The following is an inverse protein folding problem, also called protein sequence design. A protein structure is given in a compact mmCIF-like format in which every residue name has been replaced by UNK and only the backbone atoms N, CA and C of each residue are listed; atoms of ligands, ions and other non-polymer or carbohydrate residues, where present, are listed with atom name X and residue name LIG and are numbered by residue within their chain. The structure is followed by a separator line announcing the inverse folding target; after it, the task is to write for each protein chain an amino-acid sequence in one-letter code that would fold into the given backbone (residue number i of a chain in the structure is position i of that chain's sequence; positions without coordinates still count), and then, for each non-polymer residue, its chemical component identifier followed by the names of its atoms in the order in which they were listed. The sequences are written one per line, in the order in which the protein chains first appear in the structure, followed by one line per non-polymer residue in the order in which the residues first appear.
data_IF_216022695783
#
_entry.id   IF_216022695783
#
_cell.length_a   1.000
_cell.length_b   1.000
_cell.length_c   1.000
_cell.angle_alpha   90.00
_cell.angle_beta   90.00
_cell.angle_gamma   90.00
#
_symmetry.space_group_name_H-M   'P 1'
#
loop_
_entity.id
_entity.type
_entity.pdbx_description
1 polymer ?
#
# COMPACT_ATOMS: atom_id res chain seq x y z
N UNK A 1 -70.66 -29.96 -71.31
CA UNK A 1 -72.02 -30.73 -70.20
C UNK A 1 -71.89 -30.66 -68.95
N UNK A 2 -72.07 -30.16 -68.41
CA UNK A 2 -73.08 -30.49 -66.92
C UNK A 2 -72.12 -30.36 -65.78
N UNK A 3 -72.63 -28.60 -64.85
CA UNK A 3 -72.15 -28.61 -63.75
C UNK A 3 -72.62 -29.81 -62.41
N UNK A 4 -71.76 -29.57 -61.57
CA UNK A 4 -72.21 -29.74 -60.13
C UNK A 4 -71.30 -28.96 -59.10
N UNK A 5 -72.27 -28.06 -58.66
CA UNK A 5 -71.91 -27.53 -57.17
C UNK A 5 -71.96 -28.80 -56.19
N UNK A 6 -70.90 -28.44 -55.15
CA UNK A 6 -71.06 -28.65 -53.87
C UNK A 6 -70.31 -27.80 -52.76
N UNK A 7 -71.13 -27.08 -52.50
CA UNK A 7 -71.09 -26.68 -51.00
C UNK A 7 -71.54 -27.33 -49.57
N UNK A 8 -70.98 -27.16 -48.50
CA UNK A 8 -70.80 -26.60 -47.77
C UNK A 8 -68.71 -26.72 -46.62
N UNK A 9 -68.50 -26.31 -46.57
CA UNK A 9 -67.33 -25.92 -45.40
C UNK A 9 -66.73 -25.16 -44.82
N UNK A 10 -68.30 -24.74 -44.01
CA UNK A 10 -68.09 -22.96 -43.20
C UNK A 10 -68.22 -23.58 -42.20
N UNK A 11 -68.48 -24.59 -41.30
CA UNK A 11 -68.81 -24.68 -39.50
C UNK A 11 -67.37 -26.01 -38.93
N UNK A 12 -66.41 -25.56 -39.21
CA UNK A 12 -65.69 -26.12 -38.68
C UNK A 12 -63.98 -25.52 -38.23
N UNK A 13 -64.17 -23.94 -38.49
CA UNK A 13 -63.60 -23.00 -38.24
C UNK A 13 -63.94 -22.08 -36.78
N UNK A 14 -64.38 -22.23 -36.04
CA UNK A 14 -65.05 -21.51 -34.60
C UNK A 14 -64.92 -22.25 -33.51
N UNK A 15 -64.31 -23.74 -33.48
CA UNK A 15 -63.69 -24.18 -32.25
C UNK A 15 -62.54 -24.46 -31.98
N UNK A 16 -61.58 -23.27 -32.44
CA UNK A 16 -59.57 -23.71 -32.43
C UNK A 16 -59.59 -22.74 -31.60
N UNK A 17 -60.49 -21.30 -31.70
CA UNK A 17 -59.36 -20.08 -31.36
C UNK A 17 -59.68 -20.08 -29.10
N UNK A 18 -60.07 -21.00 -29.06
CA UNK A 18 -60.76 -20.80 -28.00
C UNK A 18 -59.72 -21.28 -26.58
N UNK A 19 -58.35 -22.01 -26.82
CA UNK A 19 -58.00 -22.93 -25.93
C UNK A 19 -56.24 -22.54 -26.44
N UNK A 20 -55.89 -21.25 -26.95
CA UNK A 20 -54.85 -20.73 -27.14
C UNK A 20 -54.02 -19.92 -26.25
N UNK A 21 -54.95 -19.00 -25.46
CA UNK A 21 -55.20 -18.49 -24.72
C UNK A 21 -54.39 -18.12 -23.44
N UNK A 22 -54.57 -19.37 -22.78
CA UNK A 22 -54.31 -19.51 -21.70
C UNK A 22 -53.00 -20.32 -21.02
N UNK A 23 -51.95 -20.46 -22.48
CA UNK A 23 -50.63 -21.17 -22.53
C UNK A 23 -49.09 -20.25 -22.31
N UNK A 24 -49.80 -18.66 -22.51
CA UNK A 24 -48.58 -17.46 -22.56
C UNK A 24 -48.69 -16.91 -21.69
N UNK A 25 -49.26 -16.96 -20.27
CA UNK A 25 -49.04 -16.49 -19.10
C UNK A 25 -48.47 -17.11 -18.22
N UNK A 26 -47.50 -17.89 -18.15
CA UNK A 26 -46.05 -18.86 -17.11
C UNK A 26 -45.05 -18.80 -17.86
N UNK A 27 -44.40 -17.91 -18.49
CA UNK A 27 -42.60 -17.72 -18.75
C UNK A 27 -42.73 -16.72 -18.03
N UNK A 28 -43.73 -15.98 -17.44
CA UNK A 28 -42.73 -14.83 -16.24
C UNK A 28 -41.33 -15.50 -15.71
N UNK A 29 -40.78 -14.98 -15.72
CA UNK A 29 -39.42 -14.93 -14.48
C UNK A 29 -38.74 -16.44 -13.62
N UNK A 30 -38.53 -16.91 -14.58
CA UNK A 30 -36.96 -17.77 -14.16
C UNK A 30 -35.51 -16.94 -14.93
N UNK A 31 -35.83 -15.74 -14.11
CA UNK A 31 -34.40 -14.52 -14.31
C UNK A 31 -33.36 -15.99 -13.36
N UNK A 32 -32.80 -16.03 -14.29
CA UNK A 32 -31.60 -16.80 -13.65
C UNK A 32 -30.93 -16.19 -12.47
N UNK A 33 -31.50 -16.19 -11.19
CA UNK A 33 -30.60 -15.85 -10.02
C UNK A 33 -29.49 -16.53 -9.67
N UNK A 34 -28.37 -16.06 -10.68
CA UNK A 34 -27.17 -16.08 -10.45
C UNK A 34 -26.90 -15.41 -9.35
N UNK A 35 -26.93 -16.63 -8.06
CA UNK A 35 -26.17 -16.53 -6.95
C UNK A 35 -24.60 -16.13 -7.06
N UNK A 36 -24.98 -14.62 -6.54
CA UNK A 36 -23.71 -13.90 -6.48
C UNK A 36 -22.67 -14.87 -5.82
N UNK A 37 -21.94 -15.25 -6.83
CA UNK A 37 -20.64 -16.36 -5.94
C UNK A 37 -19.77 -15.52 -5.02
N UNK A 38 -20.48 -16.05 -4.33
CA UNK A 38 -20.15 -15.52 -2.87
C UNK A 38 -18.21 -14.61 -3.18
N UNK A 39 -17.96 -13.55 -2.78
CA UNK A 39 -16.56 -12.95 -2.57
C UNK A 39 -15.89 -13.56 -1.39
N UNK A 40 -14.57 -14.11 -1.97
CA UNK A 40 -13.83 -14.27 -2.51
C UNK A 40 -14.39 -15.68 -2.76
N UNK A 41 -13.96 -16.38 -4.35
CA UNK A 41 -14.22 -17.92 -5.28
C UNK A 41 -12.80 -18.14 -5.66
N UNK A 42 -11.91 -17.38 -5.89
CA UNK A 42 -10.77 -17.51 -6.17
C UNK A 42 -9.47 -16.80 -5.72
N UNK A 43 -8.37 -17.26 -5.67
CA UNK A 43 -7.14 -16.41 -4.68
C UNK A 43 -7.02 -14.77 -5.18
N UNK A 44 -6.93 -14.35 -3.66
CA UNK A 44 -6.53 -12.55 -3.74
C UNK A 44 -5.01 -12.45 -4.61
N UNK A 45 -4.51 -11.70 -4.46
CA UNK A 45 -3.58 -10.75 -5.24
C UNK A 45 -2.99 -9.76 -4.46
N UNK A 46 -2.35 -9.57 -3.50
CA UNK A 46 -1.29 -8.36 -2.96
C UNK A 46 -0.34 -8.04 -3.51
N UNK A 47 0.07 -6.89 -4.45
CA UNK A 47 0.99 -6.43 -5.06
C UNK A 47 2.06 -5.87 -3.60
N UNK A 48 3.34 -6.12 -3.81
CA UNK A 48 4.08 -5.23 -2.99
C UNK A 48 5.13 -4.30 -3.87
N UNK A 49 4.81 -3.03 -3.82
CA UNK A 49 5.46 -2.08 -4.40
C UNK A 49 7.42 -2.19 -4.39
N UNK A 50 8.04 -3.09 -3.61
CA UNK A 50 8.95 -2.77 -3.13
C UNK A 50 9.56 -4.62 -3.04
N UNK A 51 10.78 -4.56 -2.60
CA UNK A 51 11.94 -5.43 -2.64
C UNK A 51 11.24 -6.64 -1.45
N UNK A 52 11.10 -7.72 -1.36
CA UNK A 52 11.06 -8.83 -0.56
C UNK A 52 11.57 -8.39 1.16
N UNK A 53 11.18 -8.55 2.50
CA UNK A 53 11.93 -8.05 3.36
C UNK A 53 12.15 -7.08 4.04
N UNK A 54 11.46 -6.17 3.53
CA UNK A 54 10.90 -4.56 4.55
C UNK A 54 9.69 -4.75 5.10
N UNK A 55 9.43 -3.75 5.43
CA UNK A 55 7.68 -3.70 6.32
C UNK A 55 6.91 -3.57 5.80
N UNK A 56 6.59 -2.87 3.99
CA UNK A 56 5.68 -3.38 3.61
C UNK A 56 5.74 -4.83 3.31
N UNK A 57 6.70 -5.71 2.77
CA UNK A 57 6.52 -6.83 2.46
C UNK A 57 6.14 -7.86 3.81
N UNK A 58 6.45 -7.59 5.03
CA UNK A 58 6.61 -8.34 5.81
C UNK A 58 5.06 -7.96 6.95
N UNK A 59 4.23 -6.72 6.58
CA UNK A 59 2.73 -6.25 6.80
C UNK A 59 1.99 -7.42 5.48
N UNK A 60 2.36 -7.33 4.68
CA UNK A 60 1.56 -7.57 3.56
C UNK A 60 1.25 -9.24 3.55
N UNK A 61 2.50 -9.97 4.25
CA UNK A 61 2.41 -11.37 3.96
C UNK A 61 1.42 -11.64 5.17
N UNK A 62 1.59 -11.05 6.47
CA UNK A 62 0.79 -11.07 7.77
C UNK A 62 -0.44 -10.96 7.92
N UNK A 63 -0.70 -9.90 6.93
CA UNK A 63 -2.23 -9.57 6.87
C UNK A 63 -2.58 -10.88 5.80
N UNK A 64 -1.99 -11.11 4.77
CA UNK A 64 -2.30 -11.88 3.64
C UNK A 64 -2.69 -13.21 4.28
N UNK A 65 -1.60 -13.99 5.41
CA UNK A 65 -2.07 -14.95 5.79
C UNK A 65 -2.95 -15.29 6.81
N UNK A 66 -3.64 -13.67 7.77
CA UNK A 66 -4.57 -13.74 8.02
C UNK A 66 -6.16 -13.84 7.14
N UNK A 67 -6.17 -13.11 6.04
CA UNK A 67 -7.11 -13.20 5.06
C UNK A 67 -7.32 -14.26 4.49
N UNK A 68 -6.03 -15.55 4.05
CA UNK A 68 -6.56 -16.74 3.58
C UNK A 68 -7.29 -17.88 4.91
N UNK A 69 -6.54 -17.28 6.01
CA UNK A 69 -7.52 -18.23 6.93
C UNK A 69 -8.86 -17.79 7.41
N UNK A 70 -8.90 -16.35 7.27
CA UNK A 70 -10.61 -16.02 7.45
C UNK A 70 -11.53 -16.32 6.18
N UNK A 71 -11.08 -15.95 5.06
CA UNK A 71 -11.59 -16.08 3.86
C UNK A 71 -11.77 -17.39 2.90
N UNK A 72 -10.72 -18.30 3.31
CA UNK A 72 -11.11 -19.67 2.94
C UNK A 72 -9.95 -19.57 1.40
N UNK A 73 -9.27 -18.67 1.32
CA UNK A 73 -9.04 -18.82 -0.14
C UNK A 73 -7.23 -18.14 0.05
N UNK A 74 -6.61 -18.64 -0.84
CA UNK A 74 -4.67 -18.87 -0.80
C UNK A 74 -5.04 -17.30 -1.15
N UNK A 75 -3.93 -16.27 -0.34
CA UNK A 75 -3.56 -14.85 -0.62
C UNK A 75 -2.33 -14.85 -0.86
N UNK A 76 -2.15 -14.27 -2.24
CA UNK A 76 -0.55 -14.41 -2.81
C UNK A 76 0.05 -13.07 -3.06
N UNK A 77 1.45 -13.06 -2.37
CA UNK A 77 2.15 -11.59 -2.13
C UNK A 77 3.23 -11.44 -3.43
N UNK A 78 2.92 -10.47 -4.37
CA UNK A 78 3.74 -10.13 -5.57
C UNK A 78 4.37 -9.58 -5.64
N UNK A 79 5.81 -9.37 -5.45
CA UNK A 79 6.78 -8.03 -4.95
C UNK A 79 6.83 -7.57 -6.36
N UNK A 80 6.29 -6.60 -7.19
CA UNK A 80 6.68 -5.86 -8.01
C UNK A 80 7.77 -4.21 -7.86
N UNK A 81 8.81 -4.22 -7.23
CA UNK A 81 9.63 -3.11 -7.21
C UNK A 81 10.02 -2.79 -8.50
N UNK A 82 9.95 -1.24 -8.42
CA UNK A 82 10.77 -0.51 -9.50
C UNK A 82 10.49 1.05 -9.94
N UNK A 83 11.06 1.56 -10.77
CA UNK A 83 10.70 3.20 -10.89
C UNK A 83 10.02 3.77 -9.66
N UNK A 84 10.31 3.69 -8.46
CA UNK A 84 9.68 4.26 -7.29
C UNK A 84 8.42 3.67 -7.22
N UNK A 85 8.19 2.60 -7.05
CA UNK A 85 6.77 1.49 -6.66
C UNK A 85 5.86 2.02 -8.43
N UNK A 86 6.04 2.93 -8.92
CA UNK A 86 5.31 2.96 -9.82
C UNK A 86 4.94 1.43 -10.89
N UNK A 87 5.74 0.99 -11.40
CA UNK A 87 5.91 -0.44 -11.51
C UNK A 87 4.54 -1.25 -10.95
N UNK A 88 4.75 -1.25 -9.56
CA UNK A 88 3.28 -2.07 -8.85
C UNK A 88 2.25 -1.59 -9.00
N UNK A 89 2.00 -0.24 -8.66
CA UNK A 89 1.10 0.43 -8.61
C UNK A 89 0.55 0.42 -10.09
N UNK A 90 0.76 1.07 -10.98
CA UNK A 90 0.61 0.56 -12.57
C UNK A 90 -0.02 -0.22 -12.41
N UNK A 91 0.32 -1.91 -12.43
CA UNK A 91 0.17 -3.40 -12.56
C UNK A 91 -1.43 -3.41 -11.39
N UNK A 92 -1.20 -3.02 -10.27
CA UNK A 92 -3.09 -2.79 -9.86
C UNK A 92 -4.00 -1.98 -10.30
N UNK A 93 -3.35 -1.09 -11.10
CA UNK A 93 -4.02 0.25 -11.22
C UNK A 93 -5.29 -0.37 -13.10
N UNK A 94 -4.02 -1.66 -13.52
CA UNK A 94 -4.68 -1.84 -14.93
C UNK A 94 -5.57 -3.10 -14.43
N UNK A 95 -5.62 -3.69 -13.45
CA UNK A 95 -6.41 -5.24 -12.78
C UNK A 95 -7.84 -4.66 -12.97
N UNK A 96 -8.72 -5.82 -13.10
CA UNK A 96 -10.31 -6.12 -12.71
C UNK A 96 -10.35 -5.02 -11.59
N UNK A 97 -11.24 -4.25 -10.98
CA UNK A 97 -11.96 -3.84 -10.11
C UNK A 97 -12.88 -4.68 -9.12
N UNK A 98 -12.58 -6.39 -9.35
CA UNK A 98 -12.93 -7.24 -8.63
C UNK A 98 -12.40 -7.96 -7.31
N UNK A 99 -11.83 -7.08 -6.48
CA UNK A 99 -11.41 -7.20 -5.49
C UNK A 99 -10.16 -8.17 -5.16
N UNK A 100 -9.82 -8.88 -6.38
CA UNK A 100 -9.08 -9.82 -6.58
C UNK A 100 -7.25 -9.51 -6.65
N UNK A 101 -7.23 -8.14 -6.99
CA UNK A 101 -6.09 -7.50 -7.06
C UNK A 101 -5.98 -6.14 -5.95
N UNK A 102 -4.46 -6.32 -5.31
CA UNK A 102 -4.65 -5.14 -4.17
C UNK A 102 -3.44 -4.89 -4.71
N UNK A 103 -2.78 -3.47 -4.19
CA UNK A 103 -1.49 -2.83 -3.81
C UNK A 103 -1.32 -2.60 -2.53
N UNK A 104 -0.22 -2.54 -2.07
CA UNK A 104 0.34 -1.83 -0.88
C UNK A 104 1.53 -1.35 -1.45
N UNK A 105 1.66 -0.08 -0.58
CA UNK A 105 2.97 0.64 -1.25
C UNK A 105 3.31 1.73 0.14
N UNK A 106 3.99 2.62 0.09
CA UNK A 106 4.06 3.47 1.52
C UNK A 106 3.14 4.60 0.79
N UNK A 107 2.82 5.74 1.62
CA UNK A 107 1.78 6.68 1.21
C UNK A 107 2.51 7.90 0.93
N UNK A 108 3.85 7.97 0.89
CA UNK A 108 4.77 8.70 0.03
C UNK A 108 4.58 8.37 -1.14
N UNK A 109 5.19 7.11 -1.53
CA UNK A 109 4.95 7.01 -3.36
C UNK A 109 3.93 7.16 -3.75
N UNK A 110 3.19 7.17 -3.16
CA UNK A 110 1.14 7.22 -3.94
C UNK A 110 1.55 9.25 -3.94
N UNK A 111 1.72 9.76 -3.56
CA UNK A 111 1.57 11.61 -3.23
C UNK A 111 2.86 11.97 -3.78
N UNK A 112 3.78 11.60 -4.15
CA UNK A 112 5.08 11.87 -4.33
C UNK A 112 5.37 11.43 -6.09
N UNK A 113 4.97 10.61 -6.42
CA UNK A 113 5.09 10.65 -8.02
C UNK A 113 3.79 11.19 -8.84
N UNK A 114 3.01 11.92 -8.26
CA UNK A 114 2.30 13.03 -8.65
C UNK A 114 3.24 14.25 -9.04
N UNK A 115 3.87 14.90 -8.17
CA UNK A 115 4.92 15.81 -8.03
C UNK A 115 5.92 15.39 -9.08
N UNK A 116 6.93 14.41 -8.61
CA UNK A 116 8.07 14.15 -9.44
C UNK A 116 8.01 13.75 -10.55
N UNK A 117 6.51 13.45 -11.41
CA UNK A 117 7.06 12.66 -12.74
C UNK A 117 5.72 13.09 -13.08
N UNK A 118 6.39 14.10 -14.28
CA UNK A 118 5.00 14.84 -15.41
C UNK A 118 4.08 13.81 -15.53
N UNK A 119 4.64 12.73 -16.00
CA UNK A 119 3.53 11.65 -16.49
C UNK A 119 3.78 10.12 -15.70
N UNK A 120 2.28 9.63 -15.08
CA UNK A 120 1.90 8.94 -14.69
C UNK A 120 1.59 7.53 -15.35
N UNK A 121 1.83 6.71 -15.55
CA UNK A 121 0.83 5.41 -16.54
C UNK A 121 -0.59 5.24 -15.63
N UNK A 122 -0.54 5.87 -14.36
CA UNK A 122 -2.22 5.71 -14.31
C UNK A 122 -2.81 7.21 -13.03
N UNK A 123 -4.05 7.15 -13.43
CA UNK A 123 -4.01 8.25 -12.45
C UNK A 123 -4.82 8.03 -11.25
N UNK A 124 -4.19 8.46 -9.95
CA UNK A 124 -4.16 7.82 -8.68
C UNK A 124 -6.04 8.11 -8.26
N UNK A 125 -6.44 9.02 -8.39
CA UNK A 125 -7.79 9.95 -7.69
C UNK A 125 -9.00 8.92 -8.84
N UNK A 126 -8.77 8.38 -10.19
CA UNK A 126 -9.85 7.85 -11.05
C UNK A 126 -9.51 6.42 -10.89
N UNK A 127 -8.12 5.55 -10.82
CA UNK A 127 -7.83 4.27 -11.14
C UNK A 127 -7.77 3.41 -9.81
N UNK A 128 -7.76 3.87 -8.57
CA UNK A 128 -7.56 3.36 -7.63
C UNK A 128 -8.58 3.90 -6.45
N UNK A 129 -8.93 3.14 -5.40
CA UNK A 129 -9.79 3.39 -4.33
C UNK A 129 -8.73 2.53 -3.07
N UNK A 130 -9.06 3.82 -1.99
CA UNK A 130 -8.19 3.16 -0.37
C UNK A 130 -9.23 2.22 0.18
N UNK A 131 -8.24 1.11 0.80
CA UNK A 131 -8.96 -0.14 1.36
C UNK A 131 -8.48 0.41 3.03
N UNK A 132 -7.61 0.18 3.25
CA UNK A 132 -7.35 0.66 4.61
C UNK A 132 -5.50 1.53 5.01
N UNK A 133 -5.43 1.66 5.98
CA UNK A 133 -3.71 2.34 6.28
C UNK A 133 -2.82 1.85 7.15
N UNK A 134 -2.49 0.70 6.86
CA UNK A 134 -1.39 0.18 7.82
C UNK A 134 -0.05 1.25 8.45
N UNK A 135 -0.26 1.24 9.63
CA UNK A 135 0.44 2.39 10.27
C UNK A 135 2.25 1.99 9.85
N UNK A 136 2.81 3.44 9.73
CA UNK A 136 4.01 2.77 10.27
C UNK A 136 4.55 3.63 11.72
N UNK A 137 6.03 2.88 11.96
CA UNK A 137 6.43 3.37 13.10
C UNK A 137 7.33 4.66 12.93
N UNK A 138 8.60 5.17 14.02
CA UNK A 138 8.96 6.35 13.83
C UNK A 138 9.87 5.48 12.68
N UNK A 139 10.43 6.42 11.88
CA UNK A 139 11.74 6.10 11.09
C UNK A 139 13.32 6.72 11.67
N UNK A 140 14.21 5.57 11.55
CA UNK A 140 15.63 5.85 12.23
C UNK A 140 16.09 6.71 11.39
N UNK A 141 17.21 7.63 12.11
CA UNK A 141 17.93 8.71 11.50
C UNK A 141 19.44 7.95 11.37
N UNK A 142 20.21 6.99 11.19
CA UNK A 142 20.84 6.34 11.39
C UNK A 142 22.49 7.31 10.66
N UNK A 143 23.14 7.38 11.06
CA UNK A 143 24.74 7.87 10.36
C UNK A 143 25.80 7.00 10.49
N UNK A 144 26.28 6.75 10.02
CA UNK A 144 28.03 5.82 9.78
C UNK A 144 28.56 6.59 11.20
N UNK A 145 29.16 5.74 12.38
CA UNK A 145 29.72 5.79 13.29
C UNK A 145 30.91 6.75 13.13
N UNK A 146 31.99 6.98 12.28
CA UNK A 146 33.38 7.15 12.05
C UNK A 146 32.72 9.39 12.26
N UNK A 147 31.31 9.63 11.99
CA UNK A 147 31.06 11.01 11.77
C UNK A 147 31.10 11.44 13.26
N UNK A 148 31.37 12.70 13.37
CA UNK A 148 31.77 13.25 14.84
C UNK A 148 30.39 13.94 15.04
N UNK A 149 29.23 13.24 14.99
CA UNK A 149 28.01 14.31 15.30
C UNK A 149 26.84 13.24 16.16
N UNK A 150 26.62 13.26 17.20
CA UNK A 150 25.33 12.84 18.26
C UNK A 150 23.91 13.38 18.35
N UNK A 151 24.01 14.29 17.15
CA UNK A 151 22.54 14.77 17.28
C UNK A 151 22.16 15.39 15.73
N UNK A 152 21.18 15.91 14.87
CA UNK A 152 21.47 16.82 13.68
C UNK A 152 21.85 17.93 13.75
N UNK A 153 21.70 18.55 14.70
CA UNK A 153 22.79 19.86 14.42
C UNK A 153 23.93 20.04 14.56
N UNK A 154 24.89 18.98 15.42
CA UNK A 154 26.05 18.34 14.80
C UNK A 154 26.19 17.28 13.61
N UNK A 155 25.45 17.04 12.93
CA UNK A 155 25.48 16.59 12.01
C UNK A 155 25.72 17.27 10.44
N UNK A 156 24.34 18.34 10.88
CA UNK A 156 24.57 19.51 9.64
C UNK A 156 25.66 20.23 9.86
N UNK A 157 26.52 20.48 11.21
CA UNK A 157 27.73 21.56 11.47
C UNK A 157 28.24 20.98 10.44
N UNK A 158 28.36 18.89 10.95
CA UNK A 158 29.94 18.38 10.02
C UNK A 158 29.44 18.23 8.35
N UNK A 159 28.52 18.01 7.73
CA UNK A 159 28.18 18.06 6.41
C UNK A 159 27.70 19.18 5.60
N UNK A 160 27.66 20.19 6.49
CA UNK A 160 28.41 21.62 5.60
C UNK A 160 29.98 21.85 5.52
N UNK A 161 30.68 20.99 5.81
CA UNK A 161 32.37 21.33 5.68
C UNK A 161 32.92 19.63 4.77
N UNK A 162 31.91 18.34 4.82
CA UNK A 162 31.82 17.63 4.35
C UNK A 162 31.19 16.93 3.30
N UNK A 163 31.69 16.39 2.16
CA UNK A 163 31.07 15.64 1.03
C UNK A 163 30.30 14.73 1.30
N UNK A 164 28.81 15.14 1.65
CA UNK A 164 27.65 14.19 2.28
C UNK A 164 26.24 13.57 1.36
N UNK A 165 26.41 12.46 1.47
CA UNK A 165 25.14 11.26 0.61
C UNK A 165 24.63 11.05 1.67
N UNK A 166 22.92 10.87 1.45
CA UNK A 166 21.80 10.39 1.78
C UNK A 166 21.37 9.37 1.07
N UNK A 167 21.54 8.11 1.92
CA UNK A 167 20.92 6.64 1.29
C UNK A 167 19.13 6.95 1.31
N UNK A 168 18.93 6.94 0.31
CA UNK A 168 16.76 6.86 -0.17
C UNK A 168 16.70 5.67 -0.86
N UNK A 169 15.54 5.07 -0.49
CA UNK A 169 14.90 3.93 -0.69
C UNK A 169 14.43 3.76 -2.08
N UNK A 170 14.04 5.08 -2.87
CA UNK A 170 13.62 5.68 -4.09
C UNK A 170 13.53 7.10 -4.03
N UNK A 171 13.58 7.43 -5.40
CA UNK A 171 13.43 8.95 -5.56
C UNK A 171 11.68 9.30 -5.19
N UNK A 172 11.51 10.68 -4.42
CA UNK A 172 10.91 11.04 -3.67
C UNK A 172 10.01 10.04 -2.54
N UNK A 173 10.84 9.43 -2.21
CA UNK A 173 10.77 8.32 -0.64
C UNK A 173 10.82 9.87 0.51
N UNK A 174 10.61 9.59 1.27
CA UNK A 174 10.45 10.36 2.83
C UNK A 174 11.99 10.78 3.03
N UNK A 175 13.09 9.90 3.25
CA UNK A 175 14.31 10.15 3.05
C UNK A 175 15.23 10.99 2.22
N UNK A 176 14.29 10.78 1.05
CA UNK A 176 14.76 12.16 0.03
C UNK A 176 13.96 13.53 0.24
N UNK A 177 12.84 13.54 0.94
CA UNK A 177 12.19 14.49 1.19
C UNK A 177 13.15 15.17 2.49
N UNK A 178 13.91 14.41 3.53
CA UNK A 178 14.62 15.14 4.67
C UNK A 178 15.82 15.06 4.22
N UNK A 179 16.35 15.03 2.98
CA UNK A 179 17.76 15.67 2.51
C UNK A 179 17.34 16.58 1.95
N UNK A 180 16.74 16.80 1.10
CA UNK A 180 16.17 18.12 0.13
C UNK A 180 15.90 19.58 1.20
N UNK A 181 14.96 18.96 2.49
CA UNK A 181 14.57 19.72 3.35
C UNK A 181 15.51 20.16 4.38
N UNK A 182 16.63 19.57 4.55
CA UNK A 182 18.18 19.65 4.97
C UNK A 182 18.51 20.69 4.40
N UNK A 183 18.79 20.56 3.26
CA UNK A 183 19.87 21.48 2.40
C UNK A 183 18.93 22.97 2.49
N UNK A 184 17.93 22.83 2.21
CA UNK A 184 16.75 24.40 2.01
C UNK A 184 17.12 25.04 3.49
N UNK A 185 17.15 24.28 4.60
CA UNK A 185 16.39 24.95 5.53
C UNK A 185 18.10 24.79 6.15
N UNK A 186 19.03 24.49 6.11
CA UNK A 186 20.62 24.46 6.50
C UNK A 186 21.40 25.27 5.63
N UNK A 187 21.39 25.08 4.19
CA UNK A 187 22.18 25.23 3.88
C UNK A 187 23.36 24.36 3.39
N UNK A 188 23.01 23.16 3.64
CA UNK A 188 23.94 21.92 3.41
C UNK A 188 23.90 21.68 1.87
N UNK A 189 24.90 20.64 1.29
CA UNK A 189 24.72 20.14 0.14
C UNK A 189 24.67 18.66 0.04
N UNK A 190 23.59 18.26 1.00
CA UNK A 190 23.47 16.33 0.94
C UNK A 190 23.13 15.84 -0.29
N UNK A 191 23.81 15.15 -1.29
CA UNK A 191 23.29 14.10 -2.23
C UNK A 191 22.75 12.87 -1.91
N UNK A 192 21.39 12.85 -2.39
CA UNK A 192 20.41 11.86 -2.53
C UNK A 192 21.20 10.63 -3.90
N UNK A 193 21.89 9.40 -2.61
CA UNK A 193 21.65 8.55 -4.07
C UNK A 193 20.23 7.23 -3.26
N UNK A 194 19.84 6.72 -4.25
CA UNK A 194 18.83 5.74 -4.71
C UNK A 194 19.08 4.32 -4.48
N UNK A 195 18.52 3.69 -3.58
CA UNK A 195 18.55 2.16 -3.38
C UNK A 195 17.20 1.64 -3.92
N UNK A 196 17.30 0.70 -4.36
CA UNK A 196 16.27 -0.52 -4.55
C UNK A 196 15.80 -1.10 -3.26
N UNK A 197 15.55 -0.16 -2.39
CA UNK A 197 14.72 -0.56 -1.21
C UNK A 197 15.96 -0.42 0.16
N UNK A 198 15.84 -0.37 1.24
CA UNK A 198 16.21 -0.30 3.15
C UNK A 198 17.38 -1.15 3.09
N UNK A 199 17.71 -2.16 2.39
CA UNK A 199 18.54 -3.07 2.89
C UNK A 199 20.18 -2.68 1.97
N UNK A 200 19.93 -2.82 1.13
CA UNK A 200 21.38 -2.18 0.39
C UNK A 200 21.95 -0.22 1.02
N UNK A 201 20.77 0.47 0.95
CA UNK A 201 21.36 1.68 1.72
C UNK A 201 21.72 1.63 2.87
N UNK A 202 21.25 0.84 3.96
CA UNK A 202 21.60 0.72 5.02
C UNK A 202 23.17 -0.28 4.84
N UNK A 203 23.07 -0.95 4.27
CA UNK A 203 24.75 -1.26 3.96
C UNK A 203 25.46 -0.15 3.69
N UNK A 204 25.63 0.43 2.74
CA UNK A 204 26.02 2.01 2.26
C UNK A 204 26.48 2.62 3.16
N UNK A 205 25.31 2.79 3.93
CA UNK A 205 25.55 3.28 5.23
C UNK A 205 27.27 3.03 6.80
N UNK A 206 26.69 1.40 6.73
CA UNK A 206 27.64 0.57 6.98
C UNK A 206 28.65 0.45 6.76
N UNK A 207 28.88 0.99 5.10
CA UNK A 207 30.57 0.70 4.81
C UNK A 207 31.05 2.27 4.90
N UNK A 208 30.14 3.59 4.79
CA UNK A 208 30.67 4.57 4.95
C UNK A 208 30.40 5.03 3.03
N UNK A 209 29.70 4.22 2.34
CA UNK A 209 29.52 5.03 0.95
C UNK A 209 28.93 5.80 1.16
N UNK A 210 27.46 5.80 1.95
CA UNK A 210 26.46 7.15 2.33
C UNK A 210 27.03 7.31 3.92
N UNK A 211 26.44 8.54 4.09
CA UNK A 211 26.93 9.22 5.46
C UNK A 211 25.65 8.87 6.42
N UNK A 212 24.27 9.15 5.89
CA UNK A 212 23.33 9.18 6.53
C UNK A 212 22.12 8.39 6.06
N UNK A 213 21.04 7.69 6.59
CA UNK A 213 19.92 7.64 5.96
C UNK A 213 18.67 7.40 6.90
N UNK A 214 17.71 7.37 6.09
CA UNK A 214 16.63 7.36 6.90
C UNK A 214 15.62 6.33 6.51
N UNK A 215 15.05 5.45 7.77
CA UNK A 215 14.79 4.28 7.64
C UNK A 215 13.62 3.58 8.64
N UNK A 216 12.76 2.12 8.47
CA UNK A 216 12.37 1.56 9.47
C UNK A 216 13.42 0.93 10.43
N UNK A 217 13.31 0.99 11.70
CA UNK A 217 14.31 0.44 12.98
C UNK A 217 14.56 -0.93 12.49
N UNK A 218 13.72 -1.64 12.05
CA UNK A 218 14.48 -3.12 11.20
C UNK A 218 15.21 -3.22 10.52
N UNK A 219 15.11 -2.57 9.95
CA UNK A 219 16.39 -2.27 8.73
C UNK A 219 17.67 -2.00 9.12
N UNK A 220 17.51 -0.71 9.90
CA UNK A 220 18.83 -0.16 10.67
C UNK A 220 19.30 -1.47 12.12
N UNK A 221 18.45 -1.61 12.47
CA UNK A 221 18.84 -2.78 13.80
C UNK A 221 19.79 -4.39 12.89
N UNK A 222 19.69 -4.21 12.02
CA UNK A 222 20.64 -5.20 10.77
C UNK A 222 21.79 -4.43 10.57
N UNK A 223 22.16 -3.27 10.75
CA UNK A 223 23.79 -2.97 10.65
C UNK A 223 24.15 -1.89 11.61
N UNK A 224 23.16 -1.86 12.78
CA UNK A 224 23.43 -1.29 13.85
C UNK A 224 24.44 -2.13 14.99
N UNK A 225 24.98 -2.93 14.66
CA UNK A 225 26.23 -3.06 15.29
C UNK A 225 27.72 -3.41 14.20
N UNK A 226 27.12 -3.00 12.97
CA UNK A 226 27.92 -2.72 11.71
C UNK A 226 28.55 -1.24 11.69
N UNK A 227 28.76 -0.51 12.91
CA UNK A 227 29.48 0.91 12.49
C UNK A 227 27.59 2.11 11.67
N UNK A 228 27.18 1.85 12.67
CA UNK A 228 25.76 2.77 12.10
C UNK A 228 25.09 2.84 13.40
N UNK A 229 25.18 4.37 13.49
CA UNK A 229 24.17 4.83 14.93
C UNK A 229 22.88 5.58 14.52
N UNK A 230 22.04 5.38 15.47
CA UNK A 230 20.62 6.42 15.51
C UNK A 230 21.51 7.25 16.53
N UNK A 231 20.82 9.03 15.22
CA UNK A 231 20.86 10.49 16.02
C UNK A 231 19.61 10.85 16.08
N UNK A 232 18.94 10.43 15.64
CA UNK A 232 17.18 10.95 15.56
C UNK A 232 16.21 9.78 15.36
N UNK A 233 15.44 9.89 15.63
CA UNK A 233 13.68 9.33 14.69
C UNK A 233 12.75 10.71 14.66
N UNK A 234 12.35 9.94 13.50
CA UNK A 234 10.96 10.86 13.09
C UNK A 234 9.55 10.44 13.94
N UNK A 235 8.47 11.56 13.32
CA UNK A 235 7.02 11.50 14.16
C UNK A 235 7.61 12.25 15.56
N UNK A 236 6.43 12.21 15.99
CA UNK A 236 5.82 13.09 17.52
C UNK A 236 6.30 12.39 18.69
N UNK A 237 6.69 11.13 18.90
CA UNK A 237 7.41 10.58 20.01
C UNK A 237 8.24 9.45 19.52
N UNK A 238 9.36 9.42 20.79
CA UNK A 238 10.46 8.17 20.55
C UNK A 238 10.18 7.18 20.14
N UNK A 239 10.98 6.40 19.58
CA UNK A 239 10.81 4.91 19.09
C UNK A 239 10.73 4.05 20.56
N UNK A 240 9.93 3.40 20.84
CA UNK A 240 9.82 2.47 22.13
C UNK A 240 11.27 1.75 21.92
N UNK A 241 11.68 1.07 20.70
CA UNK A 241 13.10 0.65 20.45
C UNK A 241 14.42 1.37 20.79
N UNK A 242 14.25 2.71 20.84
CA UNK A 242 15.17 3.36 20.73
C UNK A 242 15.13 4.82 21.72
N UNK A 243 14.59 4.50 23.45
CA UNK A 243 13.78 5.14 24.07
C UNK A 243 14.65 6.61 24.28
N UNK A 244 16.07 6.26 24.50
CA UNK A 244 17.10 7.48 24.41
C UNK A 244 17.24 8.24 23.29
N UNK A 245 17.05 7.74 22.11
CA UNK A 245 17.34 8.80 21.23
C UNK A 245 15.85 9.29 20.73
N UNK A 246 16.48 10.94 21.13
CA UNK A 246 15.42 12.14 20.89
C UNK A 246 14.57 11.96 19.09
N UNK A 247 13.58 12.50 19.06
CA UNK A 247 12.74 13.10 18.00
C UNK A 247 13.80 14.03 17.44
N UNK A 248 13.20 14.07 16.46
CA UNK A 248 14.29 15.38 14.97
C UNK A 248 13.08 16.34 15.68
N UNK A 249 11.92 16.44 16.37
CA UNK A 249 11.20 17.13 16.58
C UNK A 249 12.06 18.36 18.16
N UNK A 250 12.12 16.80 18.88
CA UNK A 250 12.80 17.12 20.31
C UNK A 250 14.25 17.74 20.26
N UNK A 251 14.82 17.91 18.83
CA UNK A 251 16.04 18.57 18.45
C UNK A 251 16.00 19.80 17.71
N UNK A 252 14.39 20.86 17.54
CA UNK A 252 14.13 21.85 16.94
C UNK A 252 14.28 22.10 16.22
N UNK A 253 14.34 21.26 14.85
CA UNK A 253 14.99 21.57 13.97
C UNK A 253 14.22 21.46 12.36
N UNK A 254 13.42 20.90 12.22
CA UNK A 254 12.45 20.81 11.26
C UNK A 254 10.85 20.11 11.58
N UNK A 255 10.23 20.97 11.88
CA UNK A 255 9.06 21.06 12.48
C UNK A 255 8.04 20.59 11.87
N UNK A 256 7.53 20.42 10.15
CA UNK A 256 6.56 19.73 9.66
C UNK A 256 6.68 18.36 9.08
N UNK A 257 7.77 18.52 8.10
CA UNK A 257 8.22 17.01 7.56
C UNK A 257 8.15 16.30 8.35
N UNK A 258 9.04 16.09 9.52
CA UNK A 258 9.74 14.95 10.21
C UNK A 258 8.04 14.52 11.40
N UNK A 259 7.47 15.51 11.64
CA UNK A 259 5.80 14.96 12.04
C UNK A 259 4.84 14.23 11.28
N UNK A 260 5.13 14.26 10.36
CA UNK A 260 4.57 13.13 9.62
C UNK A 260 4.37 12.01 9.33
N UNK A 261 3.77 11.16 10.36
CA UNK A 261 3.83 9.58 10.31
C UNK A 261 3.43 8.91 8.87
N UNK A 262 3.98 7.84 8.58
CA UNK A 262 4.00 7.42 7.36
C UNK A 262 3.04 6.49 7.73
N UNK A 263 2.52 5.58 6.17
CA UNK A 263 1.62 4.30 6.32
C UNK A 263 1.76 3.79 5.03
N UNK A 264 0.94 2.53 5.21
CA UNK A 264 1.42 1.77 4.06
C UNK A 264 -0.02 1.42 3.29
N UNK A 265 -0.53 2.16 2.41
CA UNK A 265 -1.97 2.32 2.36
C UNK A 265 -2.05 0.75 1.34
N UNK A 266 -3.23 0.01 1.73
CA UNK A 266 -3.55 -0.83 0.94
C UNK A 266 -4.65 -0.18 -0.07
N UNK A 267 -4.90 -0.24 -1.27
CA UNK A 267 -5.12 -0.06 -2.38
C UNK A 267 -6.43 -0.46 -3.25
N UNK A 268 -7.38 -0.41 -3.70
CA UNK A 268 -7.59 -1.26 -4.76
C UNK A 268 -8.11 -0.93 -6.06
N UNK A 269 -8.02 -1.60 -7.33
CA UNK A 269 -8.91 -0.85 -8.51
C UNK A 269 -9.95 -0.14 -8.14
N UNK A 270 -10.28 1.22 -8.67
CA UNK A 270 -11.69 2.21 -8.74
C UNK A 270 -12.51 0.89 -8.88
N UNK A 271 -13.42 1.05 -8.65
CA UNK A 271 -14.98 0.99 -8.71
C UNK A 271 -14.60 -0.72 -8.27
N UNK A 272 -13.93 -1.15 -7.50
CA UNK A 272 -13.97 -2.10 -6.50
C UNK A 272 -15.37 -2.45 -5.85
N UNK A 273 -16.22 -3.26 -5.40
CA UNK A 273 -17.52 -3.15 -4.51
C UNK A 273 -17.32 -2.84 -3.36
N UNK A 274 -17.93 -2.35 -2.76
CA UNK A 274 -17.94 -1.44 -1.67
C UNK A 274 -17.85 -2.43 -0.17
N UNK A 275 -18.74 -3.42 -0.81
CA UNK A 275 -18.52 -4.94 0.33
C UNK A 275 -17.32 -5.55 0.49
N UNK A 276 -17.17 -5.63 -0.34
CA UNK A 276 -15.62 -6.00 -0.26
C UNK A 276 -14.21 -5.01 0.02
N UNK A 277 -14.44 -3.97 -0.40
CA UNK A 277 -13.72 -2.96 0.60
C UNK A 277 -13.59 -2.85 1.74
N UNK A 278 -14.72 -2.82 2.31
CA UNK A 278 -15.57 -2.72 3.92
C UNK A 278 -15.00 -3.92 4.24
N UNK A 279 -15.29 -5.32 3.78
CA UNK A 279 -14.60 -6.65 4.11
C UNK A 279 -13.10 -6.67 4.62
N UNK A 280 -12.62 -6.03 3.27
CA UNK A 280 -10.55 -6.00 3.92
C UNK A 280 -10.26 -4.77 4.65
N UNK A 281 -11.18 -4.07 5.00
CA UNK A 281 -10.72 -3.11 5.94
C UNK A 281 -10.85 -3.19 7.27
N UNK A 282 -12.07 -4.07 7.48
CA UNK A 282 -12.31 -4.80 8.81
C UNK A 282 -11.62 -5.74 9.01
N UNK A 283 -11.17 -6.56 8.16
CA UNK A 283 -10.72 -7.71 8.54
C UNK A 283 -8.64 -7.35 8.85
N UNK A 284 -8.62 -6.36 8.44
CA UNK A 284 -7.46 -5.09 8.86
C UNK A 284 -7.28 -5.24 9.99
N UNK A 285 -8.20 -3.96 10.59
CA UNK A 285 -8.71 -3.94 11.90
C UNK A 285 -8.59 -5.49 12.80
N UNK A 286 -9.12 -6.68 11.96
CA UNK A 286 -9.48 -7.48 13.09
C UNK A 286 -7.79 -8.27 13.23
N UNK A 287 -7.54 -8.29 11.94
CA UNK A 287 -6.06 -8.68 11.97
C UNK A 287 -5.26 -8.08 13.12
N UNK A 288 -5.11 -6.50 13.42
CA UNK A 288 -4.23 -5.82 13.95
C UNK A 288 -4.56 -6.12 15.46
N UNK A 289 -5.62 -7.14 16.24
CA UNK A 289 -6.13 -7.95 17.60
C UNK A 289 -4.93 -8.95 17.45
N UNK A 290 -4.80 -9.52 16.60
CA UNK A 290 -3.69 -11.07 17.00
C UNK A 290 -2.85 -10.85 17.32
N UNK A 291 -1.95 -11.73 17.71
CA UNK A 291 -0.87 -11.65 18.88
C UNK A 291 0.37 -12.01 17.53
N UNK A 292 0.65 -12.35 16.40
CA UNK A 292 1.19 -12.06 15.63
C UNK A 292 1.06 -10.88 14.48
N UNK A 293 0.26 -9.91 14.98
CA UNK A 293 -0.02 -8.45 14.65
C UNK A 293 0.93 -7.73 15.20
N UNK A 294 0.71 -7.80 16.82
CA UNK A 294 1.32 -7.41 17.94
C UNK A 294 2.51 -7.44 17.87
N UNK A 295 3.05 -9.00 17.72
CA UNK A 295 4.78 -9.00 17.56
C UNK A 295 5.22 -8.71 16.48
N UNK A 296 4.69 -8.20 15.20
CA UNK A 296 5.21 -7.86 14.34
C UNK A 296 5.49 -6.09 14.63
N UNK A 297 4.00 -5.35 15.02
CA UNK A 297 4.05 -4.18 15.48
C UNK A 297 5.21 -3.40 16.27
N UNK A 298 5.40 -4.51 17.15
CA UNK A 298 6.82 -4.60 18.35
C UNK A 298 7.64 -4.76 17.38
N UNK A 299 8.46 -5.37 16.94
CA UNK A 299 9.27 -5.52 15.59
C UNK A 299 9.73 -4.05 15.38
N UNK A 300 8.69 -3.47 14.96
CA UNK A 300 8.80 -2.83 13.90
C UNK A 300 8.46 -1.28 14.56
N UNK A 301 8.33 -1.82 16.07
CA UNK A 301 8.02 -0.22 16.50
C UNK A 301 6.89 0.26 16.10
N UNK A 302 5.52 -0.27 15.73
CA UNK A 302 4.13 0.91 15.22
C UNK A 302 3.94 0.59 16.46
N UNK A 303 3.20 1.75 17.05
CA UNK A 303 2.43 1.78 18.01
C UNK A 303 0.79 1.59 17.67
N UNK A 304 0.52 2.07 16.66
CA UNK A 304 -0.92 2.33 16.48
C UNK A 304 -1.08 1.03 15.79
N UNK A 305 -3.06 1.27 15.10
CA UNK A 305 -3.87 0.15 14.57
C UNK A 305 -3.90 0.80 13.27
N UNK A 306 -4.08 -0.74 12.19
CA UNK A 306 -4.62 0.25 10.52
C UNK A 306 -5.93 0.75 11.16
N UNK A 307 -6.13 1.50 10.54
CA UNK A 307 -7.36 2.32 10.08
C UNK A 307 -8.56 1.70 9.43
N UNK A 308 -9.86 2.08 9.89
CA UNK A 308 -10.87 1.68 8.88
C UNK A 308 -11.23 2.38 7.94
N UNK A 309 -12.27 1.46 6.75
CA UNK A 309 -12.21 2.28 5.71
C UNK A 309 -13.08 4.03 5.85
N UNK A 310 -13.89 3.81 6.75
CA UNK A 310 -14.38 5.43 6.71
C UNK A 310 -13.31 6.73 7.20
N UNK A 311 -12.35 5.69 8.64
CA UNK A 311 -10.79 6.77 8.74
C UNK A 311 -9.81 7.04 7.64
N UNK A 312 -9.82 6.09 6.38
CA UNK A 312 -8.99 6.27 5.10
C UNK A 312 -9.25 6.92 4.35
N UNK A 313 -10.26 7.45 3.95
CA UNK A 313 -11.06 8.20 2.96
C UNK A 313 -11.24 9.34 3.56
#
# INVERSE_FOLDING_TARGET
MSMQQNKPRRHFLKAATAVATTALGSSALLSPAWAQAKWPAKPIRIIVAFPPGGLTDALARSYGEHLSAKLGVPVVIDNKPGAGAIIGIDAAAKSPADGYTLVMSTSGTFWQNRILYSKLPYNLDKDLTPVTVFPSGPLVVGINDKIPANNMAEFVAWAKKNPTSMGTYAPGSYPHMVADQTNRIHGTQIQSVHYRGEAPMWLDVASGQSQIAVGSYLAFNAVASRGVRAIGVTGSYRSPKLPNVPTLMEQGDMAKLVTLEGGLPLVAPAGTPEAVLKLLADEAVAWSNTDKAAKLRETFAIPNKPKNLADTR
#
